data_IF_281214078741
#
_entry.id   IF_281214078741
#
_cell.length_a   1.000
_cell.length_b   1.000
_cell.length_c   1.000
_cell.angle_alpha   90.00
_cell.angle_beta   90.00
_cell.angle_gamma   90.00
#
_symmetry.space_group_name_H-M   'P 1'
#
loop_
_entity.id
_entity.type
_entity.pdbx_description
1 polymer ?
#
# COMPACT_ATOMS: atom_id res chain seq x y z
N UNK A 1 -18.57 1.88 16.98
CA UNK A 1 -19.56 1.68 15.52
C UNK A 1 -19.07 0.47 14.54
N UNK A 2 -19.72 -0.30 13.57
CA UNK A 2 -19.59 -1.41 12.55
C UNK A 2 -19.63 -1.02 11.32
N UNK A 3 -18.45 -0.32 10.69
CA UNK A 3 -18.82 -0.71 8.77
C UNK A 3 -18.63 -2.13 8.36
N UNK A 4 -19.86 -2.11 7.68
CA UNK A 4 -20.51 -2.96 7.09
C UNK A 4 -19.52 -3.62 5.65
N UNK A 5 -19.20 -4.91 6.39
CA UNK A 5 -18.06 -5.51 5.48
C UNK A 5 -18.54 -5.23 3.60
N UNK A 6 -20.03 -5.05 3.15
CA UNK A 6 -20.02 -5.20 1.94
C UNK A 6 -19.55 -4.11 1.78
N UNK A 7 -19.18 -2.69 2.16
CA UNK A 7 -18.80 -1.06 2.32
C UNK A 7 -17.45 -1.34 2.14
N UNK A 8 -16.85 -1.71 3.17
CA UNK A 8 -15.35 -2.59 3.15
C UNK A 8 -14.91 -2.71 2.24
N UNK A 9 -15.94 -4.08 1.23
CA UNK A 9 -15.08 -4.42 -0.26
C UNK A 9 -15.40 -3.80 -0.88
N UNK A 10 -16.31 -2.84 -1.07
CA UNK A 10 -16.82 -2.21 -2.14
C UNK A 10 -15.46 -0.90 -2.50
N UNK A 11 -14.88 -0.34 -1.26
CA UNK A 11 -13.80 0.52 -1.37
C UNK A 11 -12.70 -0.19 -1.70
N UNK A 12 -12.34 -0.97 -1.07
CA UNK A 12 -11.11 -2.37 -1.47
C UNK A 12 -11.22 -2.24 -3.35
N UNK A 13 -12.57 -2.73 -3.60
CA UNK A 13 -12.98 -3.24 -5.23
C UNK A 13 -12.38 -2.21 -6.06
N UNK A 14 -12.66 -0.63 -5.32
CA UNK A 14 -12.68 0.72 -6.27
C UNK A 14 -10.99 1.16 -5.96
N UNK A 15 -10.55 1.17 -4.90
CA UNK A 15 -8.94 1.80 -4.91
C UNK A 15 -8.22 0.94 -5.48
N UNK A 16 -8.32 -0.68 -5.23
CA UNK A 16 -7.23 -2.00 -6.34
C UNK A 16 -7.73 -1.79 -7.43
N UNK A 17 -8.82 -1.22 -7.73
CA UNK A 17 -9.12 -1.24 -9.61
C UNK A 17 -8.08 0.24 -10.11
N UNK A 18 -8.12 1.05 -9.36
CA UNK A 18 -7.47 2.37 -9.49
C UNK A 18 -6.07 2.50 -9.89
N UNK A 19 -5.75 3.22 -11.29
CA UNK A 19 -4.13 3.15 -11.42
C UNK A 19 -3.80 4.33 -10.89
N UNK A 20 -2.33 3.93 -10.06
CA UNK A 20 -1.73 4.76 -9.43
C UNK A 20 -0.50 3.60 -9.23
N UNK A 21 0.67 4.43 -10.15
CA UNK A 21 2.01 4.39 -10.01
C UNK A 21 2.85 5.22 -9.34
N UNK A 22 4.08 4.72 -9.14
CA UNK A 22 4.74 5.88 -8.37
C UNK A 22 4.98 6.76 -9.15
N UNK A 23 4.85 8.21 -8.75
CA UNK A 23 4.37 9.84 -8.78
C UNK A 23 3.21 9.87 -10.02
N UNK A 24 2.22 8.86 -10.28
CA UNK A 24 0.82 8.73 -10.54
C UNK A 24 0.19 8.51 -9.76
N UNK A 25 -0.33 8.99 -8.58
CA UNK A 25 -1.42 8.70 -7.53
C UNK A 25 -2.25 9.40 -7.69
N UNK A 26 -2.41 10.03 -8.38
CA UNK A 26 -3.67 11.07 -8.41
C UNK A 26 -5.26 10.13 -8.14
N UNK A 27 -5.51 9.57 -9.12
CA UNK A 27 -6.53 8.63 -8.84
C UNK A 27 -6.89 8.25 -7.85
N UNK A 28 -6.31 7.67 -7.07
CA UNK A 28 -6.31 7.12 -5.60
C UNK A 28 -6.07 8.30 -4.47
N UNK A 29 -5.35 9.60 -4.60
CA UNK A 29 -5.62 10.97 -3.63
C UNK A 29 -6.77 11.43 -3.59
N UNK A 30 -7.37 11.67 -5.02
CA UNK A 30 -8.76 12.01 -5.42
C UNK A 30 -9.74 11.04 -4.30
N UNK A 31 -9.92 9.91 -4.30
CA UNK A 31 -10.83 9.02 -4.35
C UNK A 31 -10.64 9.00 -2.63
N UNK A 32 -9.93 9.01 -2.08
CA UNK A 32 -9.37 9.42 -0.52
C UNK A 32 -9.91 10.34 0.09
N UNK A 33 -9.57 11.45 -0.47
CA UNK A 33 -10.08 13.04 -0.31
C UNK A 33 -11.48 12.99 -0.28
N UNK A 34 -12.29 12.45 -1.35
CA UNK A 34 -13.65 12.12 -1.40
C UNK A 34 -14.41 11.50 -0.13
N UNK A 35 -13.66 10.67 0.22
CA UNK A 35 -14.51 9.25 1.11
C UNK A 35 -13.67 10.03 2.25
N UNK A 36 -12.92 10.63 2.51
CA UNK A 36 -12.32 11.12 4.24
C UNK A 36 -12.69 12.47 4.29
N UNK A 37 -13.17 13.57 3.64
CA UNK A 37 -13.29 14.87 3.43
C UNK A 37 -14.95 14.99 4.54
N UNK A 38 -15.62 14.04 5.14
CA UNK A 38 -16.52 13.86 5.83
C UNK A 38 -16.49 13.80 7.41
N UNK A 39 -14.88 13.62 7.70
CA UNK A 39 -14.56 12.72 8.87
C UNK A 39 -13.25 13.61 9.16
N UNK A 40 -12.86 14.98 8.71
CA UNK A 40 -11.37 15.78 8.89
C UNK A 40 -12.26 17.39 9.29
N UNK A 41 -11.10 17.93 10.16
CA UNK A 41 -11.26 19.29 9.66
C UNK A 41 -10.39 19.90 8.81
N UNK A 42 -9.24 19.70 8.23
CA UNK A 42 -8.85 19.84 7.03
C UNK A 42 -7.96 18.98 6.58
N UNK A 43 -7.49 19.38 4.88
CA UNK A 43 -5.98 18.58 4.81
C UNK A 43 -5.15 19.08 4.64
N UNK A 44 -3.72 18.35 4.37
CA UNK A 44 -2.96 19.13 4.10
C UNK A 44 -2.06 17.96 3.40
N UNK A 45 -1.25 18.26 2.61
CA UNK A 45 -0.06 17.86 1.70
C UNK A 45 1.33 18.04 1.51
N UNK A 46 2.48 17.33 1.71
CA UNK A 46 3.71 17.83 1.04
C UNK A 46 3.58 17.93 -0.51
N UNK A 47 4.72 18.53 -0.77
CA UNK A 47 5.51 18.94 -2.41
C UNK A 47 5.42 17.73 -2.73
N UNK A 48 5.46 16.46 -2.47
CA UNK A 48 5.78 15.09 -3.44
C UNK A 48 4.62 14.58 -3.55
N UNK A 49 3.25 14.77 -2.89
CA UNK A 49 2.19 14.37 -2.89
C UNK A 49 1.34 13.87 -1.95
N UNK A 50 2.32 13.55 -0.57
CA UNK A 50 1.72 13.14 0.52
C UNK A 50 0.94 13.16 0.93
N UNK A 51 -0.07 12.92 1.43
CA UNK A 51 -1.73 13.78 1.34
C UNK A 51 -2.06 12.95 2.93
N UNK A 52 -2.47 13.91 3.60
CA UNK A 52 -3.02 13.63 5.11
C UNK A 52 -4.39 14.37 5.59
N UNK A 53 -5.76 13.56 6.04
CA UNK A 53 -6.80 14.49 6.88
C UNK A 53 -6.53 14.40 8.54
N UNK A 54 -6.58 15.72 8.47
CA UNK A 54 -6.17 15.75 9.99
C UNK A 54 -8.05 16.15 10.98
N UNK A 55 -7.51 15.30 12.16
CA UNK A 55 -9.00 15.74 13.55
C UNK A 55 -8.12 16.01 14.32
N UNK A 56 -8.88 17.43 14.75
CA UNK A 56 -8.15 18.47 15.74
C UNK A 56 -8.66 17.31 17.11
N UNK A 57 -7.85 17.43 18.21
CA UNK A 57 -8.29 17.21 19.56
C UNK A 57 -8.99 18.78 19.73
N UNK A 58 -9.92 18.25 20.91
CA UNK A 58 -10.03 20.17 21.56
C UNK A 58 -9.33 19.86 22.96
N UNK A 59 -8.16 19.34 23.39
CA UNK A 59 -7.20 19.26 23.55
C UNK A 59 -5.97 20.47 23.21
N UNK A 60 -5.71 21.46 23.86
CA UNK A 60 -4.92 22.65 23.42
C UNK A 60 -3.36 22.10 23.30
N UNK A 61 -3.19 20.98 24.02
CA UNK A 61 -1.71 20.39 24.38
C UNK A 61 -1.46 18.93 23.92
N UNK A 62 -3.04 18.88 22.82
CA UNK A 62 -2.72 17.68 21.85
C UNK A 62 -1.35 16.97 21.10
N UNK A 63 -0.92 15.98 21.66
CA UNK A 63 0.08 15.27 20.76
C UNK A 63 -0.17 14.82 19.26
N UNK A 64 0.57 14.66 18.43
CA UNK A 64 0.07 14.92 16.74
C UNK A 64 0.35 13.09 16.99
N UNK A 65 -0.32 12.35 16.53
CA UNK A 65 -0.54 11.15 15.97
C UNK A 65 -0.35 10.55 14.43
N UNK A 66 0.37 10.31 13.90
CA UNK A 66 0.50 9.88 12.12
C UNK A 66 -0.34 8.38 12.18
N UNK A 67 -1.25 8.28 11.43
CA UNK A 67 -1.61 7.01 10.75
C UNK A 67 -0.81 7.16 8.97
N UNK A 68 0.21 6.16 8.37
CA UNK A 68 -0.12 6.50 7.07
C UNK A 68 0.14 5.00 6.57
N UNK A 69 -0.63 4.94 5.49
CA UNK A 69 -0.31 4.24 4.24
C UNK A 69 0.54 4.46 2.59
N UNK A 70 0.34 3.64 1.65
CA UNK A 70 0.83 4.33 0.54
C UNK A 70 0.21 4.15 -0.19
N UNK A 71 0.01 5.04 -1.61
CA UNK A 71 -0.86 5.12 -2.72
C UNK A 71 -0.82 4.41 -3.90
N UNK A 72 0.51 4.38 -3.87
CA UNK A 72 1.28 3.73 -5.12
C UNK A 72 1.13 2.34 -5.23
N UNK A 73 0.97 1.68 -6.17
CA UNK A 73 1.42 0.10 -6.63
C UNK A 73 2.31 -0.25 -7.44
N UNK A 74 3.38 -1.17 -7.46
CA UNK A 74 4.55 -1.85 -8.46
C UNK A 74 3.72 -1.57 -9.54
N UNK A 75 4.68 -1.05 -11.07
CA UNK A 75 4.28 -0.45 -12.21
C UNK A 75 5.71 -0.71 -13.01
N UNK A 76 4.97 -0.20 -14.09
CA UNK A 76 6.13 0.25 -15.07
C UNK A 76 6.31 1.58 -15.80
N UNK A 77 7.60 1.93 -16.65
CA UNK A 77 6.95 2.84 -17.21
C UNK A 77 7.67 3.08 -18.61
N UNK A 78 7.43 3.55 -19.71
CA UNK A 78 7.24 3.58 -21.01
C UNK A 78 8.84 4.48 -21.32
N UNK A 79 9.67 3.54 -21.77
CA UNK A 79 10.89 4.36 -22.24
C UNK A 79 11.23 4.13 -23.94
N UNK A 80 10.29 3.01 -24.32
CA UNK A 80 10.76 3.75 -25.76
C UNK A 80 9.19 3.07 -26.77
N UNK A 81 9.23 3.34 -27.80
CA UNK A 81 8.03 3.19 -28.81
C UNK A 81 8.75 2.11 -29.88
N UNK A 82 8.62 1.36 -30.48
CA UNK A 82 9.28 0.69 -31.75
C UNK A 82 8.73 0.87 -32.97
N UNK A 83 9.36 1.00 -34.19
CA UNK A 83 9.08 1.34 -35.43
C UNK A 83 7.67 0.13 -35.58
N UNK A 84 7.86 -1.03 -35.26
CA UNK A 84 6.61 -1.75 -35.07
C UNK A 84 5.60 -1.73 -34.05
N UNK A 85 5.86 -0.68 -33.86
CA UNK A 85 4.30 -0.18 -32.74
C UNK A 85 4.50 -1.03 -31.06
N UNK A 86 5.52 -1.94 -30.78
CA UNK A 86 5.88 -2.36 -29.30
C UNK A 86 6.21 -1.35 -28.85
N UNK A 87 5.80 -1.06 -27.22
CA UNK A 87 6.41 -0.34 -26.27
C UNK A 87 7.08 -1.47 -25.36
N UNK A 88 7.95 -0.57 -25.24
CA UNK A 88 9.46 -1.19 -24.46
C UNK A 88 8.94 -0.12 -22.88
N UNK A 89 9.37 -1.01 -21.65
CA UNK A 89 9.17 -0.11 -20.09
C UNK A 89 10.02 -0.75 -19.66
N UNK A 90 10.10 0.02 -18.42
CA UNK A 90 10.98 -0.38 -17.00
C UNK A 90 10.74 -0.80 -15.41
N UNK A 91 11.08 -1.12 -14.77
CA UNK A 91 9.68 -1.29 -14.21
C UNK A 91 9.93 0.03 -12.95
N UNK A 92 8.62 -0.39 -12.19
CA UNK A 92 8.21 1.04 -11.34
C UNK A 92 8.42 0.32 -9.65
N UNK A 93 9.14 -0.20 -8.85
CA UNK A 93 9.03 -1.06 -7.69
C UNK A 93 9.50 -1.98 -7.69
N UNK A 94 9.62 -3.31 -6.93
CA UNK A 94 10.27 -4.43 -6.83
C UNK A 94 9.77 -5.46 -7.47
N UNK A 95 10.00 -6.00 -8.92
CA UNK A 95 9.21 -6.80 -9.38
C UNK A 95 10.36 -8.20 -9.94
N UNK A 96 9.82 -9.04 -10.10
CA UNK A 96 10.03 -10.49 -10.51
C UNK A 96 10.42 -10.56 -12.01
N UNK A 97 11.09 -10.83 -12.75
CA UNK A 97 11.35 -10.85 -14.10
C UNK A 97 10.41 -11.97 -14.66
N UNK A 98 10.59 -13.04 -13.49
CA UNK A 98 9.45 -14.66 -14.41
C UNK A 98 8.07 -14.54 -14.81
N UNK A 99 7.59 -13.31 -14.00
CA UNK A 99 6.11 -13.49 -14.08
C UNK A 99 5.62 -12.57 -15.05
N UNK A 100 5.73 -11.81 -15.90
CA UNK A 100 4.91 -10.61 -16.94
C UNK A 100 4.80 -11.50 -18.02
N UNK A 101 5.36 -12.43 -18.79
CA UNK A 101 5.26 -12.86 -20.37
C UNK A 101 3.79 -13.60 -20.45
N UNK A 102 3.10 -12.70 -21.40
CA UNK A 102 1.62 -13.48 -21.80
C UNK A 102 0.40 -12.56 -20.59
N UNK A 103 0.93 -11.52 -19.69
CA UNK A 103 -0.19 -10.54 -18.51
C UNK A 103 -0.24 -9.65 -19.48
N UNK A 104 -1.66 -9.30 -18.98
CA UNK A 104 -2.49 -8.00 -19.33
C UNK A 104 -2.04 -6.90 -18.49
N UNK A 105 -1.34 -6.11 -19.45
CA UNK A 105 -1.28 -4.48 -18.27
C UNK A 105 -2.46 -3.35 -19.33
N UNK A 106 -2.52 -2.32 -18.32
CA UNK A 106 -3.10 -1.10 -18.61
C UNK A 106 -2.08 0.24 -18.71
N UNK A 107 -1.79 0.61 -19.80
CA UNK A 107 -1.00 2.12 -20.17
C UNK A 107 -2.41 3.01 -19.54
N UNK A 108 -2.20 4.04 -18.63
CA UNK A 108 -2.92 5.28 -19.04
C UNK A 108 -1.76 6.45 -19.83
N UNK A 109 -2.36 7.11 -20.35
CA UNK A 109 -1.49 7.87 -21.56
C UNK A 109 -1.94 8.99 -20.57
N UNK A 110 -1.49 10.57 -21.28
CA UNK A 110 -1.38 11.83 -20.86
C UNK A 110 -2.55 12.70 -20.71
N UNK A 111 -3.85 11.78 -21.68
CA UNK A 111 -5.06 12.10 -21.35
C UNK A 111 -5.86 11.57 -20.66
N UNK A 112 -5.58 10.74 -19.92
CA UNK A 112 -6.01 9.66 -18.82
C UNK A 112 -6.89 8.22 -19.15
N UNK A 113 -6.76 8.65 -20.63
CA UNK A 113 -7.27 6.73 -21.58
C UNK A 113 -6.80 5.90 -20.84
N UNK A 114 -6.94 4.82 -20.80
CA UNK A 114 -6.50 3.26 -20.39
C UNK A 114 -6.77 2.53 -21.34
N UNK A 115 -5.29 2.13 -21.96
CA UNK A 115 -5.12 1.40 -22.84
C UNK A 115 -4.63 0.11 -22.51
N UNK A 116 -5.36 -1.31 -22.73
CA UNK A 116 -5.08 -2.21 -22.34
C UNK A 116 -3.98 -2.63 -23.35
N UNK A 117 -2.93 -3.95 -23.20
CA UNK A 117 -1.79 -4.74 -23.68
C UNK A 117 -1.54 -5.45 -22.96
N UNK A 118 -0.99 -6.53 -23.81
CA UNK A 118 -0.36 -8.35 -23.43
C UNK A 118 1.31 -7.75 -23.86
N UNK A 119 2.12 -8.58 -22.57
CA UNK A 119 3.30 -8.39 -22.16
C UNK A 119 3.84 -9.54 -23.08
N UNK A 120 4.44 -9.32 -23.94
CA UNK A 120 5.65 -10.19 -25.04
C UNK A 120 5.84 -11.38 -24.46
N UNK A 121 5.74 -12.59 -25.24
CA UNK A 121 6.16 -13.91 -24.93
C UNK A 121 6.65 -15.23 -26.24
N UNK A 122 7.97 -15.36 -26.03
CA UNK A 122 7.99 -15.84 -27.40
C UNK A 122 7.76 -17.11 -27.14
N UNK A 123 6.87 -17.94 -27.94
CA UNK A 123 6.41 -19.42 -27.86
C UNK A 123 7.35 -20.59 -28.05
N UNK A 124 7.08 -21.36 -27.12
CA UNK A 124 8.52 -22.06 -26.77
C UNK A 124 8.84 -22.98 -28.47
N UNK A 125 8.43 -23.44 -29.31
CA UNK A 125 8.29 -23.90 -30.61
C UNK A 125 9.68 -22.72 -31.42
N UNK A 126 9.86 -21.14 -31.12
CA UNK A 126 10.53 -20.33 -31.25
C UNK A 126 11.76 -20.17 -30.61
N UNK A 127 11.25 -21.05 -29.50
CA UNK A 127 12.84 -20.76 -28.36
C UNK A 127 14.10 -21.56 -29.08
N UNK A 128 15.46 -20.53 -29.04
CA UNK A 128 16.62 -21.79 -29.00
C UNK A 128 17.56 -22.08 -28.01
N UNK A 129 17.44 -22.50 -27.25
CA UNK A 129 18.36 -23.13 -26.42
C UNK A 129 17.86 -23.00 -25.11
N UNK A 130 18.34 -23.51 -23.49
CA UNK A 130 17.77 -23.35 -22.27
C UNK A 130 17.90 -21.85 -21.84
N UNK A 131 17.16 -21.00 -22.82
CA UNK A 131 16.93 -19.45 -22.35
C UNK A 131 16.21 -19.29 -21.15
N UNK A 132 16.86 -18.52 -19.54
CA UNK A 132 16.52 -18.50 -18.71
C UNK A 132 15.52 -17.14 -18.72
N UNK A 133 14.55 -17.24 -17.39
CA UNK A 133 13.05 -16.09 -17.69
C UNK A 133 14.10 -14.90 -18.13
N UNK A 134 13.62 -13.68 -18.91
CA UNK A 134 14.18 -12.69 -19.92
C UNK A 134 13.62 -11.42 -18.96
N UNK A 135 14.53 -10.65 -18.89
CA UNK A 135 14.66 -9.34 -18.38
C UNK A 135 13.25 -8.27 -18.66
N UNK A 136 13.32 -7.67 -17.84
CA UNK A 136 12.06 -6.86 -18.16
C UNK A 136 12.18 -6.23 -19.50
N UNK A 137 13.65 -5.30 -19.07
CA UNK A 137 14.20 -4.78 -20.48
C UNK A 137 14.17 -5.44 -21.65
N UNK A 138 13.95 -6.81 -21.89
CA UNK A 138 13.96 -7.29 -22.92
C UNK A 138 12.16 -7.82 -23.32
N UNK A 139 11.27 -7.25 -22.53
CA UNK A 139 10.09 -7.40 -23.02
C UNK A 139 9.86 -6.38 -23.06
N UNK A 140 8.29 -6.84 -24.34
CA UNK A 140 7.52 -5.17 -24.84
C UNK A 140 5.84 -5.49 -24.46
N UNK A 141 5.05 -4.60 -24.43
CA UNK A 141 3.84 -4.68 -24.43
C UNK A 141 3.51 -4.29 -25.70
N UNK A 142 2.26 -5.24 -26.17
CA UNK A 142 1.81 -5.09 -27.64
C UNK A 142 0.06 -4.96 -27.19
N UNK A 143 -0.43 -3.59 -28.41
CA UNK A 143 -1.67 -2.77 -27.68
C UNK A 143 -2.22 -3.09 -29.26
N UNK A 144 -1.37 -4.10 -30.11
CA UNK A 144 -2.18 -4.11 -31.13
C UNK A 144 -1.79 -3.06 -32.31
N UNK A 145 -1.06 -2.35 -32.20
CA UNK A 145 -0.52 -1.35 -33.15
C UNK A 145 0.21 -1.83 -34.40
N UNK A 146 0.15 -1.39 -35.34
CA UNK A 146 1.14 -1.98 -36.42
C UNK A 146 2.32 -0.90 -36.62
N UNK A 147 2.52 0.12 -36.15
CA UNK A 147 3.66 0.90 -36.20
C UNK A 147 3.85 2.08 -34.78
N UNK A 148 4.58 3.00 -34.99
CA UNK A 148 5.11 3.94 -33.68
C UNK A 148 4.10 4.91 -33.93
N UNK A 149 3.25 4.97 -35.31
CA UNK A 149 2.49 6.46 -35.81
C UNK A 149 1.02 5.91 -34.99
N UNK A 150 0.76 4.92 -35.35
CA UNK A 150 -0.54 4.35 -34.23
C UNK A 150 -0.59 4.75 -32.86
N UNK A 151 0.83 3.85 -32.22
CA UNK A 151 0.94 3.98 -31.10
C UNK A 151 0.22 5.35 -30.44
N UNK A 152 0.95 6.40 -30.88
CA UNK A 152 1.44 7.77 -30.53
C UNK A 152 0.09 8.49 -30.91
N UNK A 153 -1.12 8.14 -31.92
CA UNK A 153 -2.36 8.40 -32.38
C UNK A 153 -3.06 8.08 -30.89
N UNK A 154 -2.66 6.85 -30.24
CA UNK A 154 -3.64 6.73 -29.06
C UNK A 154 -3.27 7.76 -27.38
N UNK A 155 -2.33 8.55 -28.22
CA UNK A 155 -1.86 9.71 -27.37
C UNK A 155 -0.86 8.76 -26.58
N UNK A 156 -0.14 7.73 -26.15
CA UNK A 156 0.52 6.87 -25.42
C UNK A 156 1.86 7.79 -25.96
N UNK A 157 2.95 8.37 -24.87
CA UNK A 157 4.14 8.44 -25.17
C UNK A 157 5.23 8.36 -24.15
N UNK A 158 6.74 8.46 -23.92
CA UNK A 158 7.58 8.09 -23.49
C UNK A 158 7.36 8.94 -21.82
N UNK A 159 7.55 7.95 -20.74
CA UNK A 159 7.44 8.61 -19.47
C UNK A 159 5.73 7.99 -19.30
N UNK A 160 4.89 7.60 -19.91
CA UNK A 160 3.22 7.12 -19.83
C UNK A 160 3.68 5.80 -18.46
N UNK A 161 2.85 5.49 -17.81
CA UNK A 161 2.85 4.59 -16.67
C UNK A 161 1.75 3.65 -16.82
N UNK A 162 2.08 2.36 -16.45
CA UNK A 162 1.47 0.65 -16.90
C UNK A 162 1.49 0.10 -15.59
N UNK A 163 0.12 -0.27 -15.18
CA UNK A 163 0.14 -1.06 -14.12
C UNK A 163 -0.70 -2.36 -14.65
N UNK A 164 -0.63 -3.73 -13.36
CA UNK A 164 -0.90 -5.02 -13.64
C UNK A 164 -2.93 -4.56 -14.27
N UNK A 165 -3.65 -5.42 -14.73
CA UNK A 165 -4.57 -5.20 -15.57
C UNK A 165 -5.54 -6.45 -15.08
N UNK A 166 -5.89 -6.27 -13.59
CA UNK A 166 -6.59 -7.75 -12.58
C UNK A 166 -7.64 -7.04 -11.88
N UNK A 167 -8.84 -7.90 -12.33
CA UNK A 167 -10.25 -7.00 -11.74
C UNK A 167 -9.96 -7.75 -10.18
N UNK A 168 -11.11 -7.10 -8.79
CA UNK A 168 -11.40 -7.34 -7.85
C UNK A 168 -11.96 -8.96 -8.23
N UNK A 169 -11.56 -10.05 -7.75
CA UNK A 169 -12.35 -11.27 -7.56
C UNK A 169 -12.72 -12.10 -5.79
N UNK A 170 -13.50 -12.55 -5.71
CA UNK A 170 -13.80 -13.24 -4.39
C UNK A 170 -13.87 -14.89 -5.19
N UNK A 171 -12.88 -15.37 -4.22
CA UNK A 171 -11.83 -16.73 -4.39
C UNK A 171 -13.18 -17.74 -3.37
N UNK A 172 -13.13 -16.79 -2.42
CA UNK A 172 -14.25 -17.99 -1.27
C UNK A 172 -15.03 -16.76 -0.53
N UNK A 173 -15.21 -17.56 0.54
CA UNK A 173 -16.01 -16.57 1.62
C UNK A 173 -15.26 -15.47 2.49
N UNK A 174 -14.22 -15.82 2.68
CA UNK A 174 -12.94 -14.83 3.46
C UNK A 174 -12.09 -14.40 2.43
N UNK A 175 -11.04 -15.18 0.89
CA UNK A 175 -10.76 -14.31 0.25
C UNK A 175 -10.51 -14.19 -1.26
N UNK A 176 -10.10 -13.28 -1.06
CA UNK A 176 -9.86 -12.51 -2.44
C UNK A 176 -8.95 -12.28 -3.27
N UNK A 177 -8.93 -11.98 -4.14
CA UNK A 177 -8.06 -11.56 -5.23
C UNK A 177 -8.02 -10.35 -5.91
N UNK A 178 -6.88 -9.63 -5.48
CA UNK A 178 -6.88 -8.02 -6.88
C UNK A 178 -5.39 -7.90 -7.10
N UNK A 179 -5.00 -7.10 -7.96
CA UNK A 179 -3.82 -6.32 -8.04
C UNK A 179 -4.31 -4.92 -7.04
N UNK A 180 -2.86 -4.36 -6.58
CA UNK A 180 -2.22 -3.06 -6.02
C UNK A 180 -2.87 -3.46 -4.38
N UNK A 181 -2.97 -5.25 -3.51
CA UNK A 181 -3.40 -4.72 -2.18
C UNK A 181 -2.22 -4.38 -1.56
N UNK A 182 -1.15 -4.57 -1.85
CA UNK A 182 -0.04 -3.26 -1.26
C UNK A 182 -0.46 -2.26 -2.33
N UNK A 183 -0.55 -1.13 -1.71
CA UNK A 183 -1.01 -0.91 0.18
C UNK A 183 -2.43 -0.68 -0.14
N UNK A 184 -3.00 -0.77 -0.94
CA UNK A 184 -4.76 -0.03 -0.98
C UNK A 184 -5.24 -0.53 -0.03
N UNK A 185 -5.34 -1.54 0.73
CA UNK A 185 -5.61 -2.00 1.54
C UNK A 185 -6.01 -0.98 2.92
N UNK A 186 -4.41 -0.40 3.09
CA UNK A 186 -3.96 1.09 3.89
C UNK A 186 -4.26 2.14 3.83
N UNK A 187 -4.64 2.36 2.45
CA UNK A 187 -5.72 3.17 2.16
C UNK A 187 -6.72 3.28 2.45
N UNK A 188 -7.88 2.07 2.65
CA UNK A 188 -8.83 1.55 2.76
C UNK A 188 -9.19 1.92 4.51
N UNK A 189 -8.29 1.31 5.16
CA UNK A 189 -7.75 1.47 6.63
C UNK A 189 -8.33 2.88 6.80
N UNK A 190 -6.99 4.05 6.03
CA UNK A 190 -7.31 5.09 6.61
C UNK A 190 -8.78 6.08 6.79
N UNK A 191 -9.28 5.74 5.40
CA UNK A 191 -10.55 6.12 5.41
C UNK A 191 -11.70 5.92 6.46
N UNK A 192 -11.21 4.35 7.02
CA UNK A 192 -11.95 3.48 7.74
C UNK A 192 -12.20 3.66 9.18
N UNK A 193 -10.75 4.30 9.54
CA UNK A 193 -10.28 5.00 11.12
C UNK A 193 -10.98 5.77 11.15
N UNK A 194 -11.02 6.88 10.10
CA UNK A 194 -11.44 8.27 10.22
C UNK A 194 -12.93 8.29 10.67
N UNK A 195 -13.51 7.37 9.50
CA UNK A 195 -15.27 6.95 9.82
C UNK A 195 -15.61 6.39 11.20
N UNK A 196 -14.97 5.89 11.88
CA UNK A 196 -15.25 4.71 12.50
C UNK A 196 -14.94 6.01 14.15
N UNK A 197 -14.14 6.55 13.92
CA UNK A 197 -13.63 7.73 15.15
C UNK A 197 -14.36 9.00 15.03
N UNK A 198 -15.44 9.34 14.17
CA UNK A 198 -15.78 10.47 13.84
C UNK A 198 -16.60 11.24 14.76
N UNK A 199 -17.07 10.50 15.79
CA UNK A 199 -17.73 10.63 16.83
C UNK A 199 -16.91 10.67 18.20
N UNK A 200 -16.03 10.18 18.24
CA UNK A 200 -14.83 9.97 19.47
C UNK A 200 -13.99 11.30 19.78
N UNK A 201 -14.17 11.69 20.82
CA UNK A 201 -13.16 12.78 20.60
C UNK A 201 -11.75 12.45 21.11
N UNK A 202 -11.27 12.42 20.56
CA UNK A 202 -9.81 12.09 21.03
C UNK A 202 -8.98 13.19 21.51
N UNK A 203 -7.93 12.73 22.51
CA UNK A 203 -6.92 13.60 23.02
C UNK A 203 -5.85 13.71 22.58
N UNK A 204 -5.76 13.43 20.91
CA UNK A 204 -4.67 13.33 20.42
C UNK A 204 -5.20 14.21 19.16
N UNK A 205 -3.84 15.02 18.46
CA UNK A 205 -4.22 15.57 17.04
C UNK A 205 -4.07 14.05 16.18
N UNK A 206 -5.16 13.60 15.48
CA UNK A 206 -4.77 12.43 14.87
C UNK A 206 -5.11 13.18 13.13
N UNK A 207 -3.80 12.48 12.32
CA UNK A 207 -2.84 13.13 11.02
C UNK A 207 -3.57 11.74 10.46
N UNK A 208 -4.15 11.28 9.35
CA UNK A 208 -4.30 9.69 8.48
C UNK A 208 -4.40 10.16 7.13
N UNK A 209 -3.36 9.35 6.39
CA UNK A 209 -3.45 9.44 4.79
C UNK A 209 -2.45 8.54 4.19
N UNK A 210 -1.94 9.04 3.11
CA UNK A 210 -0.82 7.99 2.71
C UNK A 210 -0.02 8.90 2.05
N UNK A 211 1.22 8.33 1.92
CA UNK A 211 2.69 8.90 1.40
C UNK A 211 2.52 8.24 -0.29
N UNK A 212 3.32 8.78 -1.16
CA UNK A 212 3.48 8.37 -2.46
C UNK A 212 4.91 8.18 -2.41
N UNK A 213 5.31 6.98 -3.73
CA UNK A 213 6.68 6.53 -4.26
C UNK A 213 7.00 5.85 -3.07
N UNK A 214 6.68 4.92 -2.53
CA UNK A 214 6.55 3.93 -1.43
C UNK A 214 7.46 2.83 -2.56
N UNK A 215 6.85 2.61 -3.41
CA UNK A 215 8.00 1.47 -3.74
C UNK A 215 9.07 1.37 -4.46
N UNK A 216 9.17 2.63 -4.24
CA UNK A 216 10.39 2.77 -4.94
C UNK A 216 11.59 3.54 -4.41
N UNK A 217 11.27 3.57 -3.53
CA UNK A 217 12.41 3.66 -1.81
C UNK A 217 11.59 3.95 -0.88
N UNK A 218 10.66 4.21 -1.15
CA UNK A 218 10.46 4.79 0.68
C UNK A 218 10.15 6.66 0.52
N UNK A 219 9.71 7.11 -0.55
CA UNK A 219 10.01 7.98 -0.61
C UNK A 219 9.11 9.13 -0.30
N UNK A 220 8.19 9.37 -0.09
CA UNK A 220 7.39 10.40 0.36
C UNK A 220 7.13 9.96 1.80
N UNK A 221 7.55 9.25 2.55
CA UNK A 221 7.18 9.06 3.91
C UNK A 221 8.33 10.05 4.93
N UNK A 222 9.36 10.51 4.39
CA UNK A 222 10.39 11.11 5.08
C UNK A 222 9.58 12.66 5.14
N UNK A 223 9.23 13.39 3.88
CA UNK A 223 8.84 14.58 3.53
C UNK A 223 7.45 14.31 4.24
N UNK A 224 6.51 13.32 4.90
CA UNK A 224 4.91 13.67 5.54
C UNK A 224 5.50 13.76 6.82
N UNK A 225 6.28 12.90 7.21
CA UNK A 225 6.65 12.99 8.78
C UNK A 225 7.46 14.46 9.29
N UNK A 226 8.03 14.64 8.41
CA UNK A 226 9.17 16.30 8.57
C UNK A 226 7.80 17.16 8.40
N UNK A 227 6.95 17.26 7.91
CA UNK A 227 5.71 18.04 7.54
C UNK A 227 4.74 17.71 8.94
N UNK A 228 4.51 17.00 9.27
CA UNK A 228 3.31 16.64 10.12
C UNK A 228 4.23 16.30 12.01
N UNK A 229 4.95 16.45 11.63
CA UNK A 229 6.15 16.32 13.16
C UNK A 229 5.32 15.46 14.02
N UNK A 230 5.01 14.13 14.14
CA UNK A 230 4.46 13.70 15.22
C UNK A 230 5.17 13.00 15.97
N UNK A 231 4.55 13.28 17.18
CA UNK A 231 4.96 12.52 18.54
C UNK A 231 4.91 10.82 18.49
N UNK A 232 4.02 10.18 17.93
CA UNK A 232 4.08 9.19 17.20
C UNK A 232 3.56 8.44 15.92
N UNK A 233 3.72 7.18 15.24
CA UNK A 233 3.18 7.06 14.05
C UNK A 233 2.99 5.34 14.06
N UNK A 234 1.82 5.37 13.22
CA UNK A 234 1.65 3.96 12.84
C UNK A 234 1.43 3.95 11.61
N UNK A 235 2.61 2.82 11.02
CA UNK A 235 2.56 2.62 9.71
C UNK A 235 1.44 1.06 9.26
N UNK A 236 0.45 1.46 7.91
CA UNK A 236 -0.16 0.08 7.80
C UNK A 236 0.28 0.27 6.20
N UNK A 237 0.91 -1.65 6.76
CA UNK A 237 1.55 -2.12 5.03
C UNK A 237 1.14 -3.50 4.74
N UNK A 238 1.61 -3.63 3.78
CA UNK A 238 1.25 -5.28 3.26
C UNK A 238 2.68 -6.12 3.38
N UNK A 239 2.73 -7.26 3.83
CA UNK A 239 3.61 -8.25 3.97
C UNK A 239 3.39 -9.87 3.20
N UNK A 240 4.51 -10.49 2.57
CA UNK A 240 4.67 -11.24 1.86
C UNK A 240 4.13 -11.98 3.14
N UNK A 241 3.53 -13.21 2.60
CA UNK A 241 2.54 -14.51 3.24
C UNK A 241 3.53 -15.72 2.34
N UNK A 242 4.01 -16.68 3.36
CA UNK A 242 4.61 -17.54 3.46
C UNK A 242 4.33 -18.91 3.44
N UNK A 243 2.58 -19.52 3.09
CA UNK A 243 1.79 -20.21 3.73
C UNK A 243 1.19 -21.19 3.09
N UNK A 244 1.73 -20.93 2.03
CA UNK A 244 1.35 -21.72 0.35
C UNK A 244 2.54 -23.47 0.57
N UNK A 245 2.91 -23.55 0.96
CA UNK A 245 3.69 -24.86 1.15
C UNK A 245 3.97 -25.48 3.17
N UNK A 246 2.56 -24.66 3.29
CA UNK A 246 2.58 -24.58 5.01
C UNK A 246 3.06 -23.58 5.96
N UNK A 247 2.66 -23.28 7.31
CA UNK A 247 3.36 -22.28 8.13
C UNK A 247 4.93 -22.46 8.42
N UNK A 248 5.38 -21.39 8.09
CA UNK A 248 6.75 -21.05 8.32
C UNK A 248 7.00 -19.76 9.34
N UNK A 249 7.41 -20.16 10.55
CA UNK A 249 7.63 -18.90 11.55
C UNK A 249 7.84 -17.80 11.34
N UNK A 250 7.01 -16.98 11.66
CA UNK A 250 7.21 -15.40 11.87
C UNK A 250 7.30 -15.03 10.39
N UNK A 251 6.44 -15.52 9.16
CA UNK A 251 6.75 -15.41 8.14
C UNK A 251 5.00 -14.56 7.39
N UNK A 252 4.11 -14.60 8.43
CA UNK A 252 2.75 -14.61 7.94
C UNK A 252 1.74 -15.66 7.09
N UNK A 253 0.69 -16.18 7.89
CA UNK A 253 -0.65 -17.24 7.31
C UNK A 253 -1.72 -16.48 7.25
N UNK A 254 -2.51 -16.42 5.95
CA UNK A 254 -3.63 -15.97 5.64
C UNK A 254 -4.66 -16.65 7.36
N UNK A 255 -5.52 -15.03 7.20
CA UNK A 255 -6.61 -15.83 8.13
C UNK A 255 -6.17 -16.40 9.25
N UNK A 256 -4.72 -15.53 10.05
CA UNK A 256 -4.64 -15.79 11.21
C UNK A 256 -4.29 -14.05 11.79
N UNK A 257 -5.07 -13.35 11.45
CA UNK A 257 -5.06 -12.30 11.75
C UNK A 257 -4.08 -10.78 11.69
N UNK A 258 -3.77 -10.12 12.31
CA UNK A 258 -3.07 -8.92 11.86
C UNK A 258 -1.94 -9.11 12.31
N UNK A 259 -0.72 -8.64 11.12
CA UNK A 259 0.46 -8.98 11.70
C UNK A 259 1.42 -7.36 12.73
N UNK A 260 1.57 -8.44 13.57
CA UNK A 260 2.56 -7.18 14.71
C UNK A 260 4.21 -7.02 14.06
N UNK A 261 4.70 -6.19 13.09
CA UNK A 261 6.10 -6.22 12.94
C UNK A 261 6.84 -5.92 13.82
N UNK A 262 7.90 -6.92 14.11
CA UNK A 262 9.18 -6.91 15.83
C UNK A 262 10.16 -5.97 14.47
N UNK A 263 10.43 -6.59 13.66
CA UNK A 263 11.26 -6.15 13.11
C UNK A 263 11.16 -6.28 11.45
N UNK A 264 11.97 -5.22 10.59
CA UNK A 264 12.10 -5.64 9.18
C UNK A 264 13.64 -5.00 8.74
N UNK A 265 13.80 -4.81 7.51
CA UNK A 265 15.52 -4.67 7.16
C UNK A 265 15.75 -3.23 7.43
N UNK A 266 14.34 -2.16 7.43
CA UNK A 266 14.59 -0.61 8.00
C UNK A 266 14.41 -0.34 9.32
N UNK A 267 14.23 -0.68 10.13
CA UNK A 267 13.41 -0.43 11.53
C UNK A 267 13.17 -1.66 12.30
N UNK A 268 13.21 -1.81 13.70
CA UNK A 268 12.80 -3.04 15.03
C UNK A 268 11.93 -2.37 15.34
N UNK A 269 10.81 -2.71 16.12
CA UNK A 269 9.96 -1.93 16.86
C UNK A 269 10.65 -2.37 18.09
N UNK A 270 9.87 -0.69 18.97
CA UNK A 270 10.97 -0.79 20.70
C UNK A 270 9.52 -1.60 21.51
N UNK A 271 10.60 -2.10 22.00
CA UNK A 271 9.52 -3.31 23.37
C UNK A 271 8.70 -2.09 23.88
N UNK A 272 8.60 -0.97 24.44
CA UNK A 272 7.32 -0.55 24.88
C UNK A 272 6.19 -0.01 23.44
N UNK A 273 6.56 0.24 22.46
CA UNK A 273 5.42 -0.12 21.46
C UNK A 273 4.91 -1.26 21.11
N UNK A 274 5.95 -2.32 21.40
CA UNK A 274 5.43 -4.03 21.21
C UNK A 274 4.59 -4.04 22.46
N UNK A 275 4.85 -3.76 23.53
CA UNK A 275 4.17 -4.07 24.51
C UNK A 275 2.64 -3.56 25.05
N UNK A 276 2.84 -2.10 24.28
CA UNK A 276 1.32 -1.63 24.18
C UNK A 276 0.47 -2.09 23.13
N UNK A 277 1.12 -2.51 22.09
CA UNK A 277 0.12 -3.41 21.01
C UNK A 277 -0.41 -4.50 21.50
N UNK A 278 0.24 -5.64 22.00
CA UNK A 278 -0.02 -7.16 22.88
C UNK A 278 -0.93 -7.10 24.24
N UNK A 279 -0.97 -5.88 24.91
CA UNK A 279 -2.14 -5.60 25.58
C UNK A 279 -3.23 -5.68 25.26
N UNK A 280 -3.09 -4.37 24.11
CA UNK A 280 -4.61 -4.41 23.37
C UNK A 280 -5.32 -5.64 22.46
N UNK A 281 -4.64 -6.23 21.81
CA UNK A 281 -4.89 -7.74 21.25
C UNK A 281 -5.44 -8.93 22.42
N UNK A 282 -4.59 -8.66 23.29
CA UNK A 282 -4.89 -9.59 24.48
C UNK A 282 -6.54 -8.63 24.80
N UNK A 283 -6.42 -7.55 25.30
CA UNK A 283 -7.90 -7.06 26.58
C UNK A 283 -9.15 -7.23 25.03
N UNK A 284 -8.94 -7.28 23.61
CA UNK A 284 -9.97 -7.09 22.64
C UNK A 284 -10.26 -8.49 22.00
N UNK A 285 -9.35 -9.12 22.42
CA UNK A 285 -9.47 -10.61 21.71
C UNK A 285 -9.12 -10.60 20.32
N UNK A 286 -7.93 -9.85 19.74
CA UNK A 286 -7.68 -9.32 18.24
C UNK A 286 -7.03 -10.94 17.77
N UNK A 287 -7.02 -11.38 16.90
CA UNK A 287 -6.22 -12.11 16.30
C UNK A 287 -5.22 -11.97 15.84
N UNK A 288 -3.71 -12.13 15.81
CA UNK A 288 -2.70 -11.22 15.53
C UNK A 288 -1.59 -12.05 15.87
N UNK A 289 -0.20 -12.02 14.48
CA UNK A 289 0.42 -12.65 14.79
C UNK A 289 1.74 -11.74 14.46
N UNK A 290 2.65 -12.61 15.33
CA UNK A 290 4.24 -11.58 14.83
C UNK A 290 4.64 -11.97 13.05
N UNK A 291 5.59 -10.80 13.16
CA UNK A 291 5.95 -10.93 11.74
C UNK A 291 7.49 -10.18 11.65
N UNK A 292 7.96 -10.98 10.94
CA UNK A 292 9.76 -10.14 10.29
C UNK A 292 9.71 -10.27 9.14
N UNK A 293 10.23 -9.23 8.70
CA UNK A 293 10.77 -8.95 6.76
C UNK A 293 11.90 -8.84 6.86
N UNK A 294 12.04 -9.23 5.59
CA UNK A 294 13.71 -8.65 5.08
C UNK A 294 13.48 -7.57 4.34
N UNK A 295 12.37 -6.84 3.66
CA UNK A 295 12.00 -5.70 3.19
C UNK A 295 11.95 -4.92 4.14
N UNK A 296 11.56 -3.45 3.90
CA UNK A 296 11.07 -1.98 4.47
C UNK A 296 9.72 -1.86 3.99
N UNK A 297 9.25 -1.11 4.90
CA UNK A 297 8.65 0.16 4.72
C UNK A 297 8.29 1.24 5.13
N UNK A 298 7.56 2.34 4.70
CA UNK A 298 7.59 3.47 5.21
C UNK A 298 8.03 4.26 6.29
N UNK A 299 7.66 3.09 7.57
CA UNK A 299 7.92 3.04 8.89
C UNK A 299 9.66 3.24 9.18
N UNK A 300 10.35 2.64 8.09
CA UNK A 300 12.07 3.02 8.08
C UNK A 300 12.41 4.42 7.54
N UNK A 301 11.60 4.97 7.14
CA UNK A 301 11.85 6.58 6.69
C UNK A 301 11.15 7.62 7.95
N UNK A 302 10.33 6.87 8.53
CA UNK A 302 9.34 7.97 9.29
C UNK A 302 10.05 8.08 10.96
N UNK A 303 10.47 6.88 10.96
CA UNK A 303 10.87 6.49 12.52
C UNK A 303 12.29 7.42 12.35
N UNK A 304 13.23 7.66 11.61
CA UNK A 304 14.67 8.31 11.66
C UNK A 304 14.29 9.59 11.35
N UNK A 305 12.76 10.27 10.75
CA UNK A 305 12.50 11.66 10.81
C UNK A 305 12.85 12.43 12.08
N UNK A 306 13.05 13.55 11.60
CA UNK A 306 13.26 14.67 12.88
C UNK A 306 14.30 14.51 13.88
N UNK A 307 14.45 14.07 15.43
CA UNK A 307 14.71 13.78 16.15
C UNK A 307 14.71 12.22 16.59
N UNK A 308 13.91 11.68 15.62
CA UNK A 308 13.45 10.25 15.49
C UNK A 308 11.77 9.85 16.41
N UNK A 309 10.84 9.21 15.82
CA UNK A 309 9.74 9.21 15.96
C UNK A 309 9.45 7.41 16.30
N UNK A 310 8.94 7.16 17.70
CA UNK A 310 8.78 6.04 17.57
C UNK A 310 7.48 5.33 16.95
N UNK A 311 7.58 4.29 15.91
CA UNK A 311 6.81 3.93 14.98
C UNK A 311 6.06 2.54 14.94
N UNK A 312 5.26 1.86 15.23
CA UNK A 312 4.87 1.00 14.79
C UNK A 312 4.19 0.37 13.73
N UNK A 313 4.34 -0.78 13.06
CA UNK A 313 4.17 -1.20 11.50
C UNK A 313 2.76 -2.21 12.15
N UNK A 314 1.61 -2.09 11.89
CA UNK A 314 0.79 -3.09 11.79
C UNK A 314 0.29 -3.36 10.55
N UNK A 315 0.43 -4.78 10.31
CA UNK A 315 0.13 -5.10 8.76
C UNK A 315 -0.94 -6.41 8.76
N UNK A 316 -1.15 -6.36 7.30
CA UNK A 316 -1.85 -7.97 6.68
C UNK A 316 -0.48 -8.67 5.73
N UNK A 317 -0.96 -10.01 5.79
CA UNK A 317 -0.17 -10.16 4.83
C UNK A 317 -1.01 -10.84 3.81
N UNK A 318 -0.48 -10.91 2.42
CA UNK A 318 -1.23 -11.29 1.39
C UNK A 318 -0.13 -12.05 0.53
N UNK A 319 -0.68 -13.21 -0.04
CA UNK A 319 0.05 -14.32 -0.89
C UNK A 319 0.41 -13.69 -2.04
N UNK A 320 1.55 -13.60 -2.83
CA UNK A 320 2.08 -13.21 -4.31
C UNK A 320 2.05 -11.78 -4.52
N UNK A 321 2.24 -10.94 -3.68
CA UNK A 321 2.30 -9.87 -3.87
C UNK A 321 3.63 -9.11 -4.53
N UNK A 322 3.79 -8.08 -5.29
CA UNK A 322 4.84 -7.27 -6.27
C UNK A 322 4.65 -8.37 -7.01
N UNK A 323 3.21 -8.55 -7.78
CA UNK A 323 3.02 -9.39 -8.89
C UNK A 323 1.48 -8.61 -9.63
N UNK A 324 1.04 -9.81 -10.58
CA UNK A 324 -0.10 -9.12 -11.47
C UNK A 324 -1.51 -8.83 -9.90
N UNK A 325 -1.30 -9.75 -9.28
CA UNK A 325 -2.87 -10.48 -8.55
C UNK A 325 -1.79 -10.44 -7.15
N UNK A 326 -2.92 -10.54 -6.16
CA UNK A 326 -2.54 -10.69 -4.37
C UNK A 326 -3.41 -11.42 -3.71
N UNK A 327 -3.24 -11.99 -3.11
CA UNK A 327 -4.57 -13.05 -2.55
C UNK A 327 -4.65 -13.35 -1.01
N UNK A 328 -5.48 -12.52 -0.51
CA UNK A 328 -5.75 -11.98 0.91
C UNK A 328 -7.07 -12.73 1.51
N UNK A 329 -6.80 -12.49 2.84
CA UNK A 329 -7.96 -13.03 3.89
C UNK A 329 -8.86 -11.20 4.15
N UNK A 330 -10.06 -11.44 4.22
CA UNK A 330 -10.42 -10.06 4.85
C UNK A 330 -10.47 -10.06 6.25
N UNK A 331 -10.50 -11.21 6.86
CA UNK A 331 -10.82 -11.37 8.46
C UNK A 331 -9.29 -10.50 8.82
N UNK A 332 -7.91 -10.99 8.02
CA UNK A 332 -7.13 -9.98 8.62
C UNK A 332 -7.34 -8.50 8.78
N UNK A 333 -7.54 -8.20 7.67
CA UNK A 333 -7.95 -6.74 7.02
C UNK A 333 -8.81 -6.43 8.72
N UNK A 334 -9.79 -7.06 8.95
CA UNK A 334 -10.53 -6.71 10.20
C UNK A 334 -9.78 -6.75 11.25
N UNK A 335 -9.12 -7.60 11.58
CA UNK A 335 -8.11 -7.71 13.30
C UNK A 335 -7.23 -6.50 12.80
N UNK A 336 -6.43 -6.07 11.73
CA UNK A 336 -6.02 -4.71 11.69
C UNK A 336 -6.56 -3.36 12.54
N UNK A 337 -7.84 -3.51 11.19
CA UNK A 337 -8.62 -1.95 11.82
C UNK A 337 -8.99 -2.36 13.00
N UNK A 338 -9.47 -3.23 13.96
CA UNK A 338 -9.55 -3.39 15.32
C UNK A 338 -8.31 -3.00 16.07
N UNK A 339 -7.12 -3.40 15.99
CA UNK A 339 -5.98 -3.20 16.47
C UNK A 339 -5.89 -2.04 16.61
N UNK A 340 -5.88 -1.08 15.21
CA UNK A 340 -5.33 0.34 14.84
C UNK A 340 -6.50 1.18 16.09
N UNK A 341 -7.99 0.85 15.42
CA UNK A 341 -8.95 1.70 16.14
C UNK A 341 -8.37 1.48 18.23
N UNK A 342 -8.55 0.49 18.60
CA UNK A 342 -8.24 0.85 19.72
C UNK A 342 -6.86 1.15 20.45
N UNK A 343 -5.62 1.06 19.23
CA UNK A 343 -4.59 1.67 19.93
C UNK A 343 -4.89 3.15 19.84
N UNK A 344 -5.63 3.93 18.68
CA UNK A 344 -5.81 5.41 18.72
C UNK A 344 -6.52 5.66 19.87
N UNK A 345 -7.69 4.99 20.20
CA UNK A 345 -8.68 5.50 21.40
C UNK A 345 -8.28 5.17 22.54
N UNK A 346 -7.15 4.21 22.59
CA UNK A 346 -6.36 3.96 23.98
C UNK A 346 -4.76 5.28 24.35
N UNK A 347 -4.69 5.93 23.17
CA UNK A 347 -2.90 6.91 23.67
C UNK A 347 -4.06 8.07 24.56
N UNK A 348 -3.54 8.43 25.25
CA UNK A 348 -3.45 9.67 25.95
C UNK A 348 -1.49 10.63 26.16
N UNK A 349 -1.22 11.76 26.81
CA UNK A 349 0.12 12.16 26.81
C UNK A 349 0.76 11.12 27.34
N UNK A 350 0.09 10.30 28.28
CA UNK A 350 1.44 9.90 29.62
C UNK A 350 1.18 8.07 28.77
N UNK A 351 0.21 7.81 28.24
CA UNK A 351 0.91 6.67 27.25
C UNK A 351 1.96 7.07 26.19
N UNK A 352 1.87 7.76 25.06
CA UNK A 352 2.80 8.62 24.18
C UNK A 352 4.05 8.49 25.20
N UNK A 353 4.28 9.11 25.77
CA UNK A 353 5.48 9.64 26.87
C UNK A 353 6.53 8.49 27.33
N UNK A 354 5.61 7.09 27.52
CA UNK A 354 5.86 6.16 27.56
C UNK A 354 6.54 4.78 26.06
N UNK A 355 6.18 5.44 25.08
CA UNK A 355 6.13 4.75 23.79
C UNK A 355 7.61 5.61 23.41
N UNK A 356 7.73 7.11 24.00
CA UNK A 356 8.91 7.97 23.83
C UNK A 356 10.23 7.93 24.26
N UNK A 357 9.92 7.20 25.38
CA UNK A 357 11.57 7.16 26.71
C UNK A 357 11.37 6.36 27.32
N UNK A 358 10.94 4.75 26.88
CA UNK A 358 11.00 3.45 27.72
C UNK A 358 11.09 2.96 26.33
#
# INVERSE_FOLDING_TARGET
>A
MNINKKVTLQRIQTLTELHGAPGFEEEVKNYMTQQMAPYVDEFIENRMGGFFGVKKSKNPNAKRIMIAAHMDEIGFMITNITKNGMIQFTNLGGVANDIWQGQRLVIKNRNGDKIIGVVSNIPKHFRTGSEGAPEIKDLTLDIGAQNEDEVRERGIDIGDTIVPHTPFTQLSEHRYSAKAWDNRYGCVLAIEILELLKDIELDVDLYVGANVQEEVGLRGAKASAEMIDPDVAFVVDCSPANDVKGNQPLSGELGKGTLIRIKDGTMILKPAFRDYLLKLVEAHDIEHQYYMSPGGTDGGEIHKANIGIPTAVIGVCARYIHSTDSVFDIRDYFAARSLLSEAICNLDNNQIETLQYK
#
